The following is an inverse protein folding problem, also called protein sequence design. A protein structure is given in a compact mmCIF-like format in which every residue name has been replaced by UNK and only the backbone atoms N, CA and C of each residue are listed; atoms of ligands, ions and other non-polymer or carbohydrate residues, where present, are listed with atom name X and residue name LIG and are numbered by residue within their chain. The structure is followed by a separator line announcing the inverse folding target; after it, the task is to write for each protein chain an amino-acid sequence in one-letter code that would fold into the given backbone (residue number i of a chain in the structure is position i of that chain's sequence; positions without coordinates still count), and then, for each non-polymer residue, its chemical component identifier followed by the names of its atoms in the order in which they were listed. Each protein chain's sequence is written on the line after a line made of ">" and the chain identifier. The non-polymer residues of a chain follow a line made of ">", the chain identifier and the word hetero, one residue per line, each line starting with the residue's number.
data_IF_221172960812
#
_entry.id   IF_221172960812
#
_cell.length_a   1.000
_cell.length_b   1.000
_cell.length_c   1.000
_cell.angle_alpha   90.00
_cell.angle_beta   90.00
_cell.angle_gamma   90.00
#
_symmetry.space_group_name_H-M   'P 1'
#
loop_
_entity.id
_entity.type
_entity.pdbx_description
1 polymer ?
#
# COMPACT_ATOMS: atom_id res chain seq x y z
N UNK A 1 1.36 -16.17 19.72
CA UNK A 1 1.96 -14.72 19.80
C UNK A 1 1.52 -13.51 18.40
N UNK A 2 0.86 -12.51 18.54
CA UNK A 2 -0.22 -11.59 18.14
C UNK A 2 0.66 -10.58 17.35
N UNK A 3 1.56 -10.11 16.39
CA UNK A 3 2.47 -8.90 15.86
C UNK A 3 3.22 -9.22 15.74
N UNK A 4 3.09 -8.87 13.95
CA UNK A 4 4.31 -9.04 13.49
C UNK A 4 4.07 -7.39 13.47
N UNK A 5 5.28 -6.76 13.08
CA UNK A 5 4.85 -4.59 12.94
C UNK A 5 5.25 -3.99 11.47
N UNK A 6 5.03 -3.29 10.53
CA UNK A 6 5.88 -3.11 9.50
C UNK A 6 6.47 -2.33 9.62
N UNK A 7 7.70 -2.55 8.82
CA UNK A 7 9.10 -1.43 8.72
C UNK A 7 8.24 -0.61 7.68
N UNK A 8 8.85 0.84 7.97
CA UNK A 8 9.03 2.16 7.22
C UNK A 8 7.49 2.70 7.37
N UNK A 9 7.55 4.16 7.04
CA UNK A 9 6.66 5.16 6.66
C UNK A 9 6.21 5.64 8.09
N UNK A 10 6.01 5.74 8.93
CA UNK A 10 5.89 6.26 10.26
C UNK A 10 5.77 7.53 10.01
N UNK A 11 4.15 7.94 9.70
CA UNK A 11 3.99 9.87 9.58
C UNK A 11 3.76 9.97 10.88
N UNK A 12 3.34 9.56 11.84
CA UNK A 12 3.12 10.30 13.52
C UNK A 12 3.22 8.98 14.43
N UNK A 13 3.86 9.49 15.73
CA UNK A 13 3.71 9.05 16.63
C UNK A 13 2.54 9.37 17.56
N UNK A 14 1.37 8.83 17.92
CA UNK A 14 0.17 8.65 19.32
C UNK A 14 0.73 7.63 20.39
N UNK A 15 1.79 8.90 21.42
CA UNK A 15 1.91 8.27 22.37
C UNK A 15 0.82 7.96 23.70
N UNK A 16 0.78 7.14 24.46
CA UNK A 16 0.02 7.22 25.90
C UNK A 16 -1.44 6.62 25.60
N UNK A 17 -1.79 5.79 24.35
CA UNK A 17 -2.89 5.21 24.11
C UNK A 17 -3.29 4.07 25.19
N UNK A 18 -4.33 4.27 25.58
CA UNK A 18 -4.76 3.02 26.85
C UNK A 18 -4.44 1.49 26.44
N UNK A 19 -4.54 1.33 25.09
CA UNK A 19 -4.73 -0.49 24.61
C UNK A 19 -4.32 -0.22 23.37
N UNK A 20 -4.02 -1.76 22.48
CA UNK A 20 -4.04 -1.33 21.31
C UNK A 20 -5.03 -1.38 20.08
N UNK A 21 -6.06 -1.76 21.15
CA UNK A 21 -7.53 -1.29 20.28
C UNK A 21 -7.40 0.28 19.96
N UNK A 22 -6.78 0.93 21.17
CA UNK A 22 -7.12 2.44 20.83
C UNK A 22 -6.33 3.17 19.32
N UNK A 23 -5.51 2.24 18.88
CA UNK A 23 -4.83 2.43 17.70
C UNK A 23 -5.76 2.14 16.38
N UNK A 24 -6.76 1.68 16.53
CA UNK A 24 -7.70 1.34 15.38
C UNK A 24 -8.58 3.19 15.13
N UNK A 25 -9.02 3.67 16.72
CA UNK A 25 -9.46 5.21 16.25
C UNK A 25 -8.57 6.07 15.57
N UNK A 26 -7.38 5.82 16.00
CA UNK A 26 -6.06 6.73 15.95
C UNK A 26 -6.09 6.85 14.27
N UNK A 27 -5.74 5.29 13.56
CA UNK A 27 -5.89 5.31 12.21
C UNK A 27 -7.05 5.85 11.81
N UNK A 28 -8.15 5.61 12.37
CA UNK A 28 -9.47 5.95 11.41
C UNK A 28 -9.24 7.56 11.19
N UNK A 29 -9.00 8.07 12.27
CA UNK A 29 -9.04 9.43 12.43
C UNK A 29 -8.07 10.31 11.62
N UNK A 30 -6.36 9.57 11.33
CA UNK A 30 -5.63 10.22 10.21
C UNK A 30 -5.61 9.86 9.10
N UNK A 31 -5.70 11.14 8.23
CA UNK A 31 -5.97 11.21 6.74
C UNK A 31 -4.94 10.36 6.02
N UNK A 32 -5.13 9.55 5.36
CA UNK A 32 -4.38 9.00 4.48
C UNK A 32 -3.69 7.92 5.29
N UNK A 33 -4.00 7.43 7.08
CA UNK A 33 -3.66 5.89 7.54
C UNK A 33 -3.82 4.71 6.49
N UNK A 34 -2.74 4.13 6.50
CA UNK A 34 -2.81 2.52 5.68
C UNK A 34 -2.80 1.40 6.52
N UNK A 35 -2.32 1.67 7.71
CA UNK A 35 -2.39 0.77 9.28
C UNK A 35 -1.51 1.15 9.88
N UNK A 36 -1.27 0.58 11.20
CA UNK A 36 -0.36 0.88 12.36
C UNK A 36 0.27 -0.21 12.83
N UNK A 37 1.31 0.51 13.71
CA UNK A 37 1.98 -0.66 14.59
C UNK A 37 1.64 -0.27 16.10
N UNK A 38 1.30 -0.99 16.88
CA UNK A 38 1.61 -0.80 18.29
C UNK A 38 2.86 -1.30 19.08
N UNK A 39 3.34 -0.30 20.10
CA UNK A 39 4.53 -0.49 20.56
C UNK A 39 4.11 -0.51 21.76
N UNK A 40 5.57 -0.93 22.44
CA UNK A 40 5.75 -0.07 24.18
C UNK A 40 4.94 -0.03 24.96
N UNK A 41 3.78 -1.28 24.97
CA UNK A 41 2.81 -1.86 25.57
C UNK A 41 2.87 -2.66 26.60
N UNK A 42 1.88 -2.65 28.03
CA UNK A 42 1.92 -3.72 28.53
C UNK A 42 1.49 -5.29 27.69
N UNK A 43 1.92 -6.46 28.13
CA UNK A 43 1.44 -7.57 27.24
C UNK A 43 0.57 -7.89 27.34
N UNK A 44 0.14 -8.39 25.57
CA UNK A 44 -0.78 -9.22 25.03
C UNK A 44 -2.07 -7.64 24.76
N UNK A 45 -1.13 -6.73 24.65
CA UNK A 45 -1.84 -5.19 24.55
C UNK A 45 -2.51 -4.57 24.75
N UNK A 46 -2.63 -4.92 26.49
CA UNK A 46 -3.67 -4.83 27.78
C UNK A 46 -2.89 -3.90 28.65
N UNK A 47 -2.86 -2.45 28.28
CA UNK A 47 -2.18 -1.19 29.01
C UNK A 47 -1.48 -0.37 28.09
N UNK A 48 -0.98 0.66 28.62
CA UNK A 48 -0.78 2.16 27.88
C UNK A 48 0.29 1.47 27.02
N UNK A 49 0.34 1.83 25.54
CA UNK A 49 1.26 1.81 24.43
C UNK A 49 1.62 3.15 23.73
N UNK A 50 1.82 2.80 22.51
CA UNK A 50 2.03 3.93 21.68
C UNK A 50 1.57 3.16 20.08
N UNK A 51 1.10 4.08 18.94
CA UNK A 51 0.75 3.90 17.78
C UNK A 51 1.19 4.33 16.99
N UNK A 52 2.36 3.74 16.24
CA UNK A 52 3.09 4.36 15.02
C UNK A 52 2.00 4.23 13.78
N UNK A 53 1.95 5.13 13.24
CA UNK A 53 0.57 5.80 12.26
C UNK A 53 1.09 5.67 11.04
N UNK A 54 1.14 4.65 9.78
CA UNK A 54 1.48 4.78 8.59
C UNK A 54 0.65 5.03 7.33
N UNK A 55 1.55 5.50 6.75
CA UNK A 55 0.74 6.19 5.49
C UNK A 55 0.94 5.93 4.26
N UNK A 56 2.38 4.89 4.29
CA UNK A 56 3.05 4.31 3.09
C UNK A 56 2.52 2.58 2.77
N UNK A 57 2.88 2.06 1.89
CA UNK A 57 1.88 0.68 1.98
C UNK A 57 2.40 -0.26 2.89
N UNK A 58 1.34 -1.08 3.34
CA UNK A 58 1.65 -1.77 4.41
C UNK A 58 2.76 -3.17 4.84
N UNK A 59 3.65 -3.93 3.54
CA UNK A 59 3.49 -4.74 3.66
C UNK A 59 5.02 -5.29 4.50
N UNK A 60 5.55 -4.75 5.17
CA UNK A 60 7.31 -4.98 5.85
C UNK A 60 7.05 -5.65 7.16
N UNK A 61 6.06 -6.80 7.60
CA UNK A 61 6.39 -7.20 8.85
C UNK A 61 7.23 -7.65 9.39
N UNK A 62 8.22 -6.52 10.08
CA UNK A 62 9.16 -7.45 11.35
C UNK A 62 8.84 -7.94 12.48
N UNK A 63 9.12 -9.03 13.05
CA UNK A 63 8.49 -9.71 14.09
C UNK A 63 9.43 -9.48 15.01
N UNK A 64 9.43 -8.37 15.98
CA UNK A 64 10.47 -8.67 17.29
C UNK A 64 9.05 -8.89 18.32
N UNK A 65 10.27 -9.15 19.29
CA UNK A 65 9.82 -9.25 20.69
C UNK A 65 8.94 -8.45 21.28
N UNK A 66 8.80 -7.25 20.76
CA UNK A 66 7.89 -5.86 21.86
C UNK A 66 6.43 -5.32 20.69
N UNK A 67 6.30 -6.29 19.20
CA UNK A 67 5.43 -6.02 18.87
C UNK A 67 4.04 -7.14 18.87
N UNK A 68 3.13 -6.36 19.35
CA UNK A 68 1.99 -7.21 19.92
C UNK A 68 0.63 -7.13 19.19
N UNK A 69 0.32 -5.93 18.06
CA UNK A 69 -0.80 -5.60 17.29
C UNK A 69 -0.55 -5.42 16.15
N UNK A 70 -0.77 -5.32 15.33
CA UNK A 70 -0.57 -4.96 13.69
C UNK A 70 -1.87 -4.64 12.49
N UNK A 71 -2.84 -3.64 12.05
CA UNK A 71 -3.98 -3.88 11.08
C UNK A 71 -3.39 -2.94 9.75
N UNK A 72 -3.43 -3.81 8.96
CA UNK A 72 -3.59 -3.16 7.55
C UNK A 72 -4.62 -2.56 7.27
N UNK A 73 -4.87 -1.15 7.25
CA UNK A 73 -6.21 -0.46 6.25
C UNK A 73 -6.54 -1.59 5.16
N UNK A 74 -7.87 -1.85 4.74
CA UNK A 74 -8.14 -2.10 3.79
C UNK A 74 -7.78 -1.79 2.36
N UNK A 75 -6.60 -2.33 1.44
CA UNK A 75 -6.37 -2.01 0.25
C UNK A 75 -7.75 -1.39 -0.48
N UNK A 76 -7.57 -0.25 -0.44
CA UNK A 76 -8.97 0.44 -1.72
C UNK A 76 -8.00 0.84 -2.52
N UNK A 77 -8.12 -0.35 -4.25
CA UNK A 77 -7.90 -0.10 -5.22
C UNK A 77 -8.39 1.09 -5.93
N UNK A 78 -6.95 1.91 -6.77
CA UNK A 78 -7.46 2.55 -6.94
C UNK A 78 -8.45 2.84 -8.14
N UNK A 79 -9.78 3.84 -7.82
CA UNK A 79 -10.66 3.62 -8.73
C UNK A 79 -10.86 4.91 -9.53
N UNK A 80 -11.20 5.48 -10.76
CA UNK A 80 -11.35 6.24 -11.78
C UNK A 80 -12.47 6.60 -12.10
N UNK A 81 -13.29 7.66 -12.09
CA UNK A 81 -11.92 8.86 -12.19
C UNK A 81 -11.65 9.55 -11.06
N UNK A 82 -11.89 8.68 -9.54
CA UNK A 82 -11.46 9.44 -8.34
C UNK A 82 -10.08 9.71 -7.85
N UNK A 83 -9.08 8.59 -8.19
CA UNK A 83 -7.88 8.67 -7.66
C UNK A 83 -6.72 9.24 -8.95
N UNK A 84 -7.41 9.80 -9.82
CA UNK A 84 -6.29 11.02 -10.88
C UNK A 84 -5.84 11.54 -10.10
N UNK A 85 -4.39 11.22 -10.72
CA UNK A 85 -3.48 12.03 -9.86
C UNK A 85 -2.49 12.13 -9.21
N UNK A 86 -3.71 10.55 -8.15
CA UNK A 86 -3.27 10.22 -6.54
C UNK A 86 -1.65 9.25 -6.77
N UNK A 87 -1.28 8.96 -6.06
CA UNK A 87 0.20 8.11 -5.85
C UNK A 87 -0.87 6.84 -5.34
N UNK A 88 -0.36 5.97 -5.44
CA UNK A 88 -0.28 4.27 -5.62
C UNK A 88 0.93 3.63 -4.87
N UNK A 89 1.02 3.08 -3.82
CA UNK A 89 2.52 2.65 -3.08
C UNK A 89 1.47 0.72 -3.27
N UNK A 90 2.49 0.20 -3.86
CA UNK A 90 2.26 -1.33 -4.38
C UNK A 90 2.82 -2.16 -3.18
N UNK A 91 2.26 -3.45 -3.25
CA UNK A 91 3.27 -4.47 -2.04
C UNK A 91 4.30 -4.50 -2.07
N UNK A 92 5.11 -4.19 -2.71
CA UNK A 92 6.85 -4.39 -3.02
C UNK A 92 7.08 -2.76 -2.23
N UNK A 93 6.20 -1.76 -2.11
CA UNK A 93 7.06 -0.23 -1.41
C UNK A 93 6.96 0.40 -2.76
N UNK A 94 6.55 0.30 -4.01
CA UNK A 94 7.39 1.08 -5.64
C UNK A 94 5.67 1.51 -5.27
N UNK A 95 6.13 3.11 -5.71
CA UNK A 95 4.76 3.98 -5.72
C UNK A 95 4.79 3.84 -7.36
N UNK A 96 3.52 4.37 -7.60
CA UNK A 96 2.96 4.90 -8.59
C UNK A 96 1.96 5.87 -8.81
N UNK A 97 2.24 6.50 -10.03
CA UNK A 97 1.35 7.69 -10.15
C UNK A 97 0.26 7.31 -10.73
N UNK A 98 -0.86 7.33 -10.23
CA UNK A 98 -2.44 7.08 -10.56
C UNK A 98 -3.02 7.80 -12.23
N UNK A 99 -2.74 7.33 -13.47
CA UNK A 99 -3.82 8.07 -14.34
C UNK A 99 -4.72 7.32 -14.81
N UNK A 100 -5.81 8.33 -14.92
CA UNK A 100 -7.28 7.71 -15.33
C UNK A 100 -7.72 8.02 -16.69
N UNK A 101 -8.45 6.84 -17.42
CA UNK A 101 -8.27 7.12 -18.85
C UNK A 101 -7.51 7.16 -19.85
N UNK A 102 -6.26 7.03 -19.19
CA UNK A 102 -5.12 6.96 -19.87
C UNK A 102 -4.74 5.61 -20.84
N UNK A 103 -4.27 5.09 -21.49
CA UNK A 103 -3.71 3.68 -22.21
C UNK A 103 -2.66 4.03 -22.98
N UNK A 104 -1.41 3.96 -23.04
CA UNK A 104 -0.35 3.68 -23.99
C UNK A 104 -0.62 2.28 -25.14
N UNK A 105 -0.99 2.38 -25.83
CA UNK A 105 -1.43 1.20 -26.82
C UNK A 105 0.78 1.02 -27.38
N UNK A 106 1.18 1.99 -27.35
CA UNK A 106 2.43 1.63 -27.86
C UNK A 106 3.49 0.92 -26.56
N UNK A 107 4.42 0.52 -26.48
CA UNK A 107 5.50 -0.03 -25.85
C UNK A 107 4.62 -1.03 -24.58
N UNK A 108 3.96 -2.01 -25.19
CA UNK A 108 3.15 -3.17 -24.29
C UNK A 108 4.29 -4.75 -24.34
N UNK A 109 4.99 -4.51 -23.33
CA UNK A 109 6.34 -5.74 -22.99
C UNK A 109 5.26 -7.32 -23.21
N UNK A 110 4.07 -6.99 -22.31
CA UNK A 110 3.23 -8.50 -22.03
C UNK A 110 2.37 -8.05 -21.59
N UNK A 111 1.14 -8.64 -21.39
CA UNK A 111 -0.31 -8.31 -20.48
C UNK A 111 -0.83 -9.62 -20.62
N UNK A 112 -1.49 -9.88 -19.44
CA UNK A 112 -1.80 -11.23 -18.95
C UNK A 112 -3.38 -10.73 -18.03
N UNK A 113 -4.27 -11.58 -18.75
CA UNK A 113 -5.72 -11.65 -17.90
C UNK A 113 -5.54 -12.75 -16.29
N UNK A 114 -4.56 -13.05 -16.44
CA UNK A 114 -4.19 -14.47 -15.11
C UNK A 114 -4.03 -13.33 -13.27
N UNK A 115 -3.71 -12.11 -13.52
CA UNK A 115 -3.74 -11.26 -12.85
C UNK A 115 -5.25 -10.24 -12.33
N UNK A 116 -5.39 -10.80 -10.96
CA UNK A 116 -6.57 -10.56 -10.30
C UNK A 116 -6.77 -9.17 -9.91
N UNK A 117 -6.19 -8.18 -9.78
CA UNK A 117 -5.90 -6.92 -9.37
C UNK A 117 -5.20 -6.00 -9.50
N UNK A 118 -5.04 -4.50 -9.49
CA UNK A 118 -4.26 -3.93 -10.11
C UNK A 118 -2.72 -3.75 -8.86
N UNK A 119 -3.05 -3.99 -7.79
CA UNK A 119 -1.55 -4.57 -7.31
C UNK A 119 -1.21 -5.52 -7.21
N UNK A 120 -1.39 -6.66 -7.53
CA UNK A 120 -0.76 -7.58 -8.71
C UNK A 120 -0.61 -7.09 -9.64
N UNK A 121 -0.79 -6.68 -10.62
CA UNK A 121 -0.22 -5.90 -11.50
C UNK A 121 0.89 -5.55 -11.25
N UNK A 122 0.73 -4.21 -10.51
CA UNK A 122 1.62 -3.14 -10.17
C UNK A 122 3.06 -4.47 -9.40
N UNK A 123 2.93 -5.32 -8.81
CA UNK A 123 4.14 -6.35 -8.25
C UNK A 123 4.99 -7.13 -9.64
N UNK A 124 3.86 -7.54 -10.68
CA UNK A 124 4.39 -8.33 -11.68
C UNK A 124 4.85 -7.59 -12.21
N UNK A 125 4.94 -6.09 -12.23
CA UNK A 125 5.69 -4.67 -13.11
C UNK A 125 6.77 -4.76 -12.74
N UNK A 126 6.43 -4.50 -11.43
CA UNK A 126 8.10 -4.59 -10.39
C UNK A 126 9.50 -5.66 -10.71
N UNK A 127 8.57 -7.07 -10.86
CA UNK A 127 9.41 -7.85 -11.06
C UNK A 127 9.72 -8.24 -12.81
N UNK A 128 8.94 -7.61 -13.23
CA UNK A 128 9.33 -7.43 -15.37
C UNK A 128 10.52 -6.56 -15.30
N UNK A 129 11.70 -7.40 -15.93
CA UNK A 129 12.22 -6.18 -16.36
C UNK A 129 12.41 -5.66 -17.53
N UNK A 130 13.19 -4.48 -17.73
CA UNK A 130 12.16 -3.17 -18.46
C UNK A 130 10.89 -2.78 -18.27
N UNK A 131 9.86 -3.30 -17.46
CA UNK A 131 8.87 -2.64 -16.91
C UNK A 131 9.09 -0.87 -16.25
N UNK A 132 8.40 0.04 -16.90
CA UNK A 132 8.36 1.33 -16.23
C UNK A 132 6.76 2.03 -15.55
N UNK A 133 5.59 0.93 -16.20
CA UNK A 133 4.38 1.20 -15.87
C UNK A 133 3.28 0.45 -16.32
N UNK A 134 2.59 0.51 -15.78
CA UNK A 134 1.00 -0.40 -16.55
C UNK A 134 -0.37 0.17 -17.21
N UNK A 135 -0.99 -0.83 -17.21
CA UNK A 135 -2.67 -0.33 -17.73
C UNK A 135 -3.13 -1.26 -17.15
N UNK A 136 -4.72 -0.92 -16.73
CA UNK A 136 -4.87 -1.88 -15.73
C UNK A 136 -6.46 -1.40 -16.08
N UNK A 137 -7.60 -2.81 -16.12
CA UNK A 137 -9.05 -2.35 -17.30
C UNK A 137 -9.89 -3.11 -15.96
N UNK A 138 -9.58 -3.66 -15.04
CA UNK A 138 -10.49 -4.39 -13.93
C UNK A 138 -10.17 -6.25 -14.39
N UNK A 139 -10.01 -5.94 -15.62
CA UNK A 139 -9.53 -7.81 -15.82
C UNK A 139 -8.13 -8.02 -16.63
N UNK A 140 -7.28 -6.82 -17.30
CA UNK A 140 -5.95 -7.32 -17.95
C UNK A 140 -5.01 -6.31 -17.24
N UNK A 141 -4.31 -6.73 -17.22
CA UNK A 141 -2.59 -6.33 -16.32
C UNK A 141 -1.94 -6.23 -17.60
N UNK A 142 -1.29 -4.90 -18.33
CA UNK A 142 -0.80 -4.31 -19.17
C UNK A 142 0.38 -3.83 -19.28
N UNK A 143 2.07 -4.40 -19.29
CA UNK A 143 2.98 -3.98 -18.23
C UNK A 143 3.38 -3.15 -20.21
N UNK A 144 4.21 -1.91 -19.42
CA UNK A 144 4.71 -1.35 -20.21
C UNK A 144 5.97 -0.96 -20.20
N UNK A 145 6.79 -0.75 -21.63
CA UNK A 145 8.39 -0.11 -21.10
C UNK A 145 8.63 1.23 -21.15
N UNK A 146 7.52 2.03 -21.36
CA UNK A 146 7.60 3.33 -21.07
C UNK A 146 6.71 4.41 -20.94
N UNK A 147 6.57 5.23 -19.92
CA UNK A 147 5.75 6.17 -19.07
C UNK A 147 6.46 7.67 -19.01
N UNK A 148 7.29 8.01 -20.08
CA UNK A 148 8.38 8.98 -19.60
C UNK A 148 9.24 8.56 -18.47
N UNK A 149 9.47 9.84 -17.90
CA UNK A 149 10.57 9.56 -16.53
C UNK A 149 9.63 9.11 -15.21
N UNK A 150 8.79 8.73 -15.29
CA UNK A 150 7.85 8.48 -14.32
C UNK A 150 7.43 7.20 -14.16
N UNK A 151 7.18 6.29 -13.09
CA UNK A 151 6.45 4.77 -12.68
C UNK A 151 5.17 5.47 -12.94
N UNK A 152 4.09 5.12 -13.62
CA UNK A 152 3.05 5.45 -14.55
C UNK A 152 1.99 3.79 -14.06
N UNK A 153 0.98 3.93 -13.22
CA UNK A 153 -0.11 2.69 -13.07
C UNK A 153 -1.28 3.77 -14.02
N UNK A 154 -1.65 2.95 -14.87
CA UNK A 154 -2.82 3.73 -15.85
C UNK A 154 -4.61 3.03 -15.29
N UNK A 155 -5.34 3.26 -15.17
CA UNK A 155 -6.36 2.80 -15.03
C UNK A 155 -7.62 3.17 -15.81
N UNK A 156 -8.52 2.32 -16.46
CA UNK A 156 -9.55 2.58 -17.44
C UNK A 156 -10.91 2.52 -16.66
N UNK A 157 -11.52 3.27 -16.45
CA UNK A 157 -13.09 3.01 -15.93
C UNK A 157 -13.82 3.06 -16.55
#
# INVERSE_FOLDING_TARGET
>A
MCGGGSAGGTASTIGNVANWTACFQACDGYSGCTGFTYNQGAAFGNGAGQCLIKTDSPQSFVSTAQLLSTRIAGFIPPSCPASNGTTYANAGGVQYTILCTYDTSVNTISASSSVGSFGDCAVLCDTTSGCTGLTWNGTFCSLKQSFGQYILGAVKA
#
